data_IF_520160860430
#
_entry.id   IF_520160860430
#
_cell.length_a   1.000
_cell.length_b   1.000
_cell.length_c   1.000
_cell.angle_alpha   90.00
_cell.angle_beta   90.00
_cell.angle_gamma   90.00
#
_symmetry.space_group_name_H-M   'P 1'
#
loop_
_entity.id
_entity.type
_entity.pdbx_description
1 polymer ?
#
# COMPACT_ATOMS: atom_id res chain seq x y z
N UNK A 1 46.98 -22.21 34.92
CA UNK A 1 45.79 -21.06 34.91
C UNK A 1 46.02 -20.05 34.31
N UNK A 2 45.58 -20.07 33.31
CA UNK A 2 45.81 -18.68 31.96
C UNK A 2 44.97 -17.60 32.56
N UNK A 3 45.07 -16.67 33.80
CA UNK A 3 43.88 -15.43 33.86
C UNK A 3 43.93 -14.65 32.51
N UNK A 4 42.74 -15.03 31.44
CA UNK A 4 42.20 -14.06 30.34
C UNK A 4 42.00 -12.39 30.85
N UNK A 5 43.16 -11.33 30.50
CA UNK A 5 42.51 -9.91 30.88
C UNK A 5 40.74 -9.56 30.87
N UNK A 6 40.33 -8.97 31.67
CA UNK A 6 38.83 -8.70 31.70
C UNK A 6 38.74 -7.41 30.59
N UNK A 7 39.84 -6.75 30.19
CA UNK A 7 39.59 -6.02 29.00
C UNK A 7 39.33 -6.83 27.34
N UNK A 8 39.54 -7.92 27.48
CA UNK A 8 40.06 -8.97 26.45
C UNK A 8 38.24 -9.68 26.40
N UNK A 9 37.81 -9.96 27.53
CA UNK A 9 36.23 -10.42 27.21
C UNK A 9 35.60 -9.44 27.42
N UNK A 10 35.65 -8.50 27.73
CA UNK A 10 34.91 -7.12 27.72
C UNK A 10 34.71 -6.69 25.86
N UNK A 11 36.03 -6.87 25.34
CA UNK A 11 36.29 -6.56 23.88
C UNK A 11 34.89 -7.36 23.26
N UNK A 12 35.38 -8.87 23.68
CA UNK A 12 34.80 -10.13 23.02
C UNK A 12 32.72 -9.87 23.24
N UNK A 13 32.87 -9.41 25.10
CA UNK A 13 31.04 -9.21 24.75
C UNK A 13 30.34 -7.91 23.84
N UNK A 14 31.12 -7.02 23.44
CA UNK A 14 31.37 -6.05 22.74
C UNK A 14 30.70 -6.31 21.36
N UNK A 15 32.35 -6.88 20.56
CA UNK A 15 31.77 -7.51 19.40
C UNK A 15 30.76 -8.30 19.35
N UNK A 16 30.23 -9.09 20.22
CA UNK A 16 28.92 -10.14 20.28
C UNK A 16 27.89 -9.53 20.29
N UNK A 17 27.40 -8.67 21.05
CA UNK A 17 26.75 -7.12 21.20
C UNK A 17 26.07 -6.86 19.99
N UNK A 18 27.11 -6.81 19.26
CA UNK A 18 27.61 -5.60 17.59
C UNK A 18 27.13 -6.86 16.51
N UNK A 19 27.74 -7.79 16.86
CA UNK A 19 27.26 -8.76 15.91
C UNK A 19 25.56 -9.28 16.13
N UNK A 20 25.20 -9.88 16.92
CA UNK A 20 23.91 -9.99 17.50
C UNK A 20 22.41 -9.14 17.07
N UNK A 21 23.26 -7.95 17.10
CA UNK A 21 22.39 -6.44 16.76
C UNK A 21 21.95 -5.99 15.67
N UNK A 22 23.51 -6.25 14.39
CA UNK A 22 23.15 -6.52 13.53
C UNK A 22 22.50 -7.43 12.48
N UNK A 23 22.72 -8.61 13.42
CA UNK A 23 22.01 -9.80 12.74
C UNK A 23 20.60 -9.50 12.62
N UNK A 24 19.76 -9.06 13.88
CA UNK A 24 18.46 -8.47 14.65
C UNK A 24 17.98 -7.64 13.19
N UNK A 25 18.79 -6.17 13.05
CA UNK A 25 18.30 -5.75 12.25
C UNK A 25 18.36 -6.28 10.72
N UNK A 26 18.85 -6.85 10.14
CA UNK A 26 18.87 -7.48 8.93
C UNK A 26 18.03 -8.22 9.05
N UNK A 27 17.53 -9.17 10.21
CA UNK A 27 16.00 -10.49 9.83
C UNK A 27 14.93 -9.52 10.11
N UNK A 28 14.59 -8.05 10.53
CA UNK A 28 13.75 -7.57 10.79
C UNK A 28 13.50 -6.46 9.51
N UNK A 29 14.44 -6.32 8.87
CA UNK A 29 14.27 -5.47 7.70
C UNK A 29 13.70 -6.41 6.34
N UNK A 30 13.82 -7.29 6.56
CA UNK A 30 13.04 -8.45 5.81
C UNK A 30 11.47 -8.61 5.51
N UNK A 31 10.63 -7.65 6.36
CA UNK A 31 9.70 -8.12 6.01
C UNK A 31 8.53 -7.43 5.02
N UNK A 32 8.97 -6.80 4.70
CA UNK A 32 8.24 -6.16 2.93
C UNK A 32 9.34 -6.06 1.82
N UNK A 33 8.95 -6.72 0.97
CA UNK A 33 10.24 -6.55 -0.49
C UNK A 33 9.11 -6.37 -1.52
N UNK A 34 9.56 -5.52 -2.93
CA UNK A 34 9.48 -5.12 -3.92
C UNK A 34 9.13 -6.69 -4.69
N UNK A 35 9.82 -7.61 -4.46
CA UNK A 35 9.88 -8.99 -5.55
C UNK A 35 8.48 -8.94 -5.59
N UNK A 36 8.05 -8.80 -6.36
CA UNK A 36 6.48 -9.75 -7.17
C UNK A 36 5.85 -8.66 -7.18
N UNK A 37 6.06 -7.35 -7.05
CA UNK A 37 5.33 -6.10 -7.43
C UNK A 37 5.68 -5.37 -8.57
N UNK A 38 5.11 -6.53 -9.15
CA UNK A 38 4.86 -6.14 -10.93
C UNK A 38 3.50 -6.61 -11.47
N UNK A 39 2.67 -6.05 -12.72
CA UNK A 39 1.89 -6.60 -13.51
C UNK A 39 2.36 -8.08 -14.15
N UNK A 40 1.65 -9.06 -13.95
CA UNK A 40 2.18 -10.44 -14.50
C UNK A 40 0.91 -10.49 -15.73
N UNK A 41 0.03 -9.49 -16.45
CA UNK A 41 -1.03 -9.16 -16.78
C UNK A 41 -0.83 -8.14 -17.72
N UNK A 42 -1.07 -8.83 -19.21
CA UNK A 42 -0.93 -7.90 -20.20
C UNK A 42 -2.41 -7.05 -20.32
N UNK A 43 -1.72 -5.93 -21.01
CA UNK A 43 -2.90 -4.82 -21.35
C UNK A 43 -3.68 -5.71 -22.29
N UNK A 44 -5.43 -5.92 -21.77
CA UNK A 44 -6.28 -6.33 -22.65
C UNK A 44 -6.19 -5.41 -24.28
N UNK A 45 -6.32 -6.51 -25.47
CA UNK A 45 -6.95 -5.15 -26.79
C UNK A 45 -8.09 -5.02 -26.64
N UNK A 46 -8.18 -3.68 -27.27
CA UNK A 46 -10.09 -3.60 -27.16
C UNK A 46 -10.96 -4.64 -27.40
N UNK A 47 -10.83 -5.14 -28.68
CA UNK A 47 -11.67 -5.58 -29.32
C UNK A 47 -11.90 -7.33 -28.49
N UNK A 48 -11.68 -7.40 -26.98
CA UNK A 48 -12.36 -8.47 -26.28
C UNK A 48 -12.63 -7.53 -25.09
N UNK A 49 -13.25 -6.65 -25.43
CA UNK A 49 -14.12 -6.08 -24.52
C UNK A 49 -15.27 -6.03 -25.50
N UNK A 50 -16.59 -6.18 -25.12
CA UNK A 50 -18.03 -6.30 -25.93
C UNK A 50 -18.38 -4.96 -25.60
N UNK A 51 -17.53 -3.89 -26.03
CA UNK A 51 -17.64 -2.69 -26.38
C UNK A 51 -18.34 -2.27 -28.03
N UNK A 52 -19.14 -2.93 -28.44
CA UNK A 52 -19.47 -3.72 -30.02
C UNK A 52 -20.06 -2.20 -29.91
N UNK A 53 -20.53 -1.24 -28.78
CA UNK A 53 -20.96 -0.40 -29.47
C UNK A 53 -20.81 0.28 -27.74
N UNK A 54 -19.98 1.87 -28.43
CA UNK A 54 -19.79 2.97 -27.33
C UNK A 54 -21.52 3.55 -26.69
N UNK A 55 -20.84 4.56 -25.98
CA UNK A 55 -22.21 4.86 -24.67
C UNK A 55 -23.02 5.74 -26.31
N UNK A 56 -24.14 5.46 -26.51
CA UNK A 56 -24.88 6.29 -27.59
C UNK A 56 -24.32 7.51 -27.58
N UNK A 57 -24.83 8.42 -28.79
CA UNK A 57 -24.36 9.91 -28.74
C UNK A 57 -25.70 10.39 -28.34
N UNK A 58 -26.43 10.08 -27.71
CA UNK A 58 -27.65 11.12 -27.16
C UNK A 58 -27.24 11.76 -25.88
N UNK A 59 -26.22 12.10 -25.70
CA UNK A 59 -25.76 13.54 -24.69
C UNK A 59 -26.03 13.44 -23.85
N UNK A 60 -26.07 11.92 -23.34
CA UNK A 60 -26.24 12.09 -21.61
C UNK A 60 -25.80 12.94 -20.66
N UNK A 61 -25.77 13.86 -20.01
CA UNK A 61 -25.22 14.18 -19.21
C UNK A 61 -24.39 13.58 -18.10
N UNK A 62 -23.05 14.16 -18.13
CA UNK A 62 -22.00 13.57 -17.36
C UNK A 62 -22.45 13.92 -15.81
N UNK A 63 -22.48 12.67 -14.87
CA UNK A 63 -23.34 12.82 -13.66
C UNK A 63 -23.00 14.06 -13.16
N UNK A 64 -23.39 14.89 -12.40
CA UNK A 64 -23.48 15.65 -11.59
C UNK A 64 -22.12 15.60 -10.69
N UNK A 65 -21.48 16.65 -9.54
CA UNK A 65 -21.32 16.27 -8.36
C UNK A 65 -21.60 15.22 -7.63
N UNK A 66 -22.74 16.05 -6.99
CA UNK A 66 -24.02 15.16 -6.44
C UNK A 66 -24.81 14.07 -7.35
N UNK A 67 -24.00 13.47 -8.04
CA UNK A 67 -23.95 11.94 -8.49
C UNK A 67 -25.12 11.05 -7.54
N UNK A 68 -24.62 10.76 -6.49
CA UNK A 68 -24.93 9.98 -5.89
C UNK A 68 -26.70 10.36 -5.54
N UNK A 69 -27.33 11.73 -5.17
CA UNK A 69 -28.56 12.01 -5.22
C UNK A 69 -29.21 11.27 -6.25
N UNK A 70 -28.69 10.46 -7.17
CA UNK A 70 -29.76 9.81 -7.79
C UNK A 70 -30.36 8.05 -7.84
N UNK A 71 -29.73 7.87 -6.49
CA UNK A 71 -30.01 6.95 -6.11
C UNK A 71 -31.31 6.39 -4.98
N UNK A 72 -31.31 7.83 -5.07
CA UNK A 72 -32.79 8.40 -4.19
C UNK A 72 -32.52 7.82 -2.33
N UNK A 73 -31.25 7.49 -2.10
CA UNK A 73 -30.94 7.11 -0.47
C UNK A 73 -30.06 8.26 -0.14
N UNK A 74 -31.10 8.97 0.79
CA UNK A 74 -31.08 9.95 1.53
C UNK A 74 -29.55 9.41 2.47
N UNK A 75 -29.16 8.28 2.66
CA UNK A 75 -27.94 8.07 4.01
C UNK A 75 -26.94 8.22 2.82
N UNK A 76 -26.85 7.51 1.55
CA UNK A 76 -25.72 7.78 0.90
C UNK A 76 -24.99 9.61 0.56
N UNK A 77 -25.58 10.21 0.53
CA UNK A 77 -24.98 11.49 0.36
C UNK A 77 -24.11 11.91 1.47
N UNK A 78 -25.10 11.76 2.74
CA UNK A 78 -24.51 12.27 4.19
C UNK A 78 -23.02 11.33 4.28
N UNK A 79 -23.16 9.92 4.19
CA UNK A 79 -22.15 8.76 4.03
C UNK A 79 -20.66 9.54 3.67
N UNK A 80 -21.35 10.58 1.62
CA UNK A 80 -20.24 10.81 1.23
C UNK A 80 -19.71 11.82 1.88
N UNK A 81 -20.76 13.27 2.58
CA UNK A 81 -20.06 14.21 2.87
C UNK A 81 -18.69 14.05 4.17
N UNK A 82 -19.32 12.81 4.79
CA UNK A 82 -18.71 12.59 6.23
C UNK A 82 -17.18 11.93 5.61
N UNK A 83 -17.29 11.19 4.68
CA UNK A 83 -16.23 10.81 4.77
C UNK A 83 -14.77 11.49 3.72
N UNK A 84 -15.38 12.66 2.93
CA UNK A 84 -14.34 13.61 2.43
C UNK A 84 -14.41 14.87 3.63
N UNK A 85 -14.98 15.21 4.56
CA UNK A 85 -14.72 15.99 5.34
C UNK A 85 -13.54 15.64 6.17
N UNK A 86 -13.90 14.20 6.22
CA UNK A 86 -12.51 13.55 7.53
C UNK A 86 -11.39 13.28 6.53
N UNK A 87 -10.93 13.29 5.34
CA UNK A 87 -10.23 12.77 4.46
C UNK A 87 -9.06 14.08 4.02
N UNK A 88 -7.96 13.88 4.74
CA UNK A 88 -6.91 14.89 4.78
C UNK A 88 -6.27 15.27 3.60
N UNK A 89 -6.59 14.33 2.52
CA UNK A 89 -5.58 14.36 1.25
C UNK A 89 -6.54 14.89 0.13
N UNK A 90 -7.70 15.32 0.24
CA UNK A 90 -8.34 15.61 -1.16
C UNK A 90 -9.05 17.16 -0.93
#
# INVERSE_FOLDING_TARGET
MIAVPANARAGKCRAAVTLAATACALTLAGCANYIGIKSDKQIAPASQFAASQSLPAEGGPWPSLDWAGQFGDPQLPALIGEALDGSPTI
#
